data_IF_988413386853
#
_entry.id   IF_988413386853
#
_cell.length_a   1.000
_cell.length_b   1.000
_cell.length_c   1.000
_cell.angle_alpha   90.00
_cell.angle_beta   90.00
_cell.angle_gamma   90.00
#
_symmetry.space_group_name_H-M   'P 1'
#
loop_
_entity.id
_entity.type
_entity.pdbx_description
1 polymer ?
#
# COMPACT_ATOMS: atom_id res chain seq x y z
N UNK A 1 54.60 51.34 -43.88
CA UNK A 1 53.95 49.86 -44.18
C UNK A 1 54.52 48.75 -43.32
N UNK A 2 53.97 48.66 -42.24
CA UNK A 2 53.79 46.98 -41.61
C UNK A 2 52.89 47.03 -40.81
N UNK A 3 52.27 45.94 -41.15
CA UNK A 3 51.17 45.91 -40.40
C UNK A 3 51.42 44.86 -39.31
N UNK A 4 50.92 45.20 -38.19
CA UNK A 4 51.48 44.19 -36.87
C UNK A 4 50.05 43.46 -37.02
N UNK A 5 50.46 41.81 -37.33
CA UNK A 5 49.39 41.17 -37.16
C UNK A 5 49.31 40.51 -35.44
N UNK A 6 48.59 40.83 -34.31
CA UNK A 6 48.17 39.94 -33.19
C UNK A 6 48.06 38.69 -32.99
N UNK A 7 48.48 37.92 -32.71
CA UNK A 7 48.02 36.73 -32.40
C UNK A 7 47.19 36.58 -31.16
N UNK A 8 45.51 35.89 -32.20
CA UNK A 8 44.10 35.81 -31.15
C UNK A 8 44.84 34.02 -30.23
N UNK A 9 44.73 34.57 -29.39
CA UNK A 9 44.53 33.21 -28.16
C UNK A 9 43.22 32.65 -27.57
N UNK A 10 42.92 31.69 -28.42
CA UNK A 10 41.80 31.07 -27.74
C UNK A 10 41.74 30.04 -26.91
N UNK A 11 41.35 30.77 -25.86
CA UNK A 11 41.22 29.41 -24.57
C UNK A 11 40.37 28.98 -25.09
N UNK A 12 40.61 27.53 -24.87
CA UNK A 12 39.79 26.35 -25.09
C UNK A 12 39.17 26.18 -24.07
N UNK A 13 38.31 25.88 -23.61
CA UNK A 13 37.92 25.45 -21.45
C UNK A 13 37.47 23.81 -21.85
N UNK A 14 38.97 23.35 -21.10
CA UNK A 14 38.61 21.88 -21.42
C UNK A 14 37.87 21.08 -20.04
N UNK A 15 37.08 21.02 -20.47
CA UNK A 15 35.70 20.49 -19.35
C UNK A 15 36.55 18.66 -19.31
N UNK A 16 36.28 18.44 -18.14
CA UNK A 16 37.02 17.21 -17.60
C UNK A 16 35.65 16.58 -16.96
N UNK A 17 35.23 15.49 -18.14
CA UNK A 17 34.17 14.76 -18.03
C UNK A 17 34.58 13.61 -16.97
N UNK A 18 34.34 13.50 -15.47
CA UNK A 18 34.61 12.63 -15.31
C UNK A 18 33.24 11.56 -15.03
N UNK A 19 33.15 10.85 -16.07
CA UNK A 19 32.30 9.79 -16.48
C UNK A 19 32.00 7.88 -15.33
N UNK A 20 31.41 8.07 -14.71
CA UNK A 20 30.26 6.89 -14.30
C UNK A 20 31.22 5.68 -14.14
N UNK A 21 31.43 5.43 -12.56
CA UNK A 21 31.82 4.76 -11.82
C UNK A 21 30.58 4.04 -11.17
N UNK A 22 29.62 4.75 -11.15
CA UNK A 22 29.00 4.39 -9.83
C UNK A 22 27.85 3.82 -10.29
N UNK A 23 27.62 3.77 -11.88
CA UNK A 23 26.24 3.06 -13.02
C UNK A 23 26.55 1.54 -12.60
N UNK A 24 28.03 0.84 -12.59
CA UNK A 24 28.44 -0.99 -12.15
C UNK A 24 27.40 -1.04 -10.86
N UNK A 25 28.12 -0.13 -9.55
CA UNK A 25 27.48 -0.05 -8.29
C UNK A 25 25.98 -0.60 -8.35
N UNK A 26 25.14 0.13 -9.78
CA UNK A 26 23.54 0.77 -9.32
C UNK A 26 23.16 -0.57 -9.97
N UNK A 27 23.95 -1.40 -11.02
CA UNK A 27 23.10 -2.10 -11.77
C UNK A 27 23.37 -3.55 -10.98
N UNK A 28 23.90 -4.01 -9.91
CA UNK A 28 23.91 -4.79 -8.92
C UNK A 28 22.56 -4.39 -8.29
N UNK A 29 22.15 -3.21 -7.83
CA UNK A 29 21.01 -3.13 -7.17
C UNK A 29 19.86 -3.23 -8.09
N UNK A 30 19.85 -3.41 -9.37
CA UNK A 30 18.85 -3.54 -10.34
C UNK A 30 18.14 -4.67 -10.31
N UNK A 31 19.16 -5.83 -10.55
CA UNK A 31 19.05 -7.23 -10.67
C UNK A 31 18.03 -7.24 -9.88
N UNK A 32 16.62 -7.98 -10.71
CA UNK A 32 15.14 -8.97 -9.67
C UNK A 32 15.76 -10.41 -9.06
N UNK A 33 16.25 -9.45 -8.13
CA UNK A 33 16.61 -11.09 -7.20
C UNK A 33 15.35 -11.59 -6.78
N UNK A 34 15.06 -12.58 -7.04
CA UNK A 34 13.87 -13.83 -6.67
C UNK A 34 14.17 -14.06 -5.14
N UNK A 35 15.00 -13.57 -4.15
CA UNK A 35 15.62 -14.00 -2.94
C UNK A 35 14.13 -13.41 -1.45
N UNK A 36 13.16 -14.36 -1.19
CA UNK A 36 12.02 -14.57 -0.26
C UNK A 36 12.56 -14.20 0.96
N UNK A 37 14.07 -13.68 1.64
CA UNK A 37 14.53 -13.59 2.80
C UNK A 37 14.75 -12.44 2.68
N UNK A 38 14.71 -11.40 2.12
CA UNK A 38 15.02 -10.36 2.50
C UNK A 38 13.72 -9.42 3.15
N UNK A 39 14.26 -8.45 4.26
CA UNK A 39 12.61 -7.89 5.01
C UNK A 39 12.66 -6.90 3.92
N UNK A 40 11.13 -7.16 3.30
CA UNK A 40 10.87 -5.87 2.52
C UNK A 40 11.20 -4.08 3.89
N UNK A 41 11.61 -3.38 3.38
CA UNK A 41 12.07 -2.44 3.51
C UNK A 41 10.44 -1.59 3.77
N UNK A 42 9.85 -1.10 4.73
CA UNK A 42 8.78 -0.82 5.46
C UNK A 42 7.68 0.02 4.53
N UNK A 43 7.14 -0.65 3.51
CA UNK A 43 5.54 -0.60 2.97
C UNK A 43 4.90 -0.23 4.02
N UNK A 44 4.74 0.90 4.37
CA UNK A 44 3.60 1.38 5.33
C UNK A 44 2.40 1.30 4.06
N UNK A 45 1.61 0.61 4.43
CA UNK A 45 0.35 0.33 3.56
C UNK A 45 -1.08 1.07 4.34
N UNK A 46 -1.78 1.85 3.51
CA UNK A 46 -3.13 2.66 4.35
C UNK A 46 -3.77 1.59 4.21
N UNK A 47 -4.58 1.61 5.66
CA UNK A 47 -6.05 0.85 5.81
C UNK A 47 -6.87 0.59 4.90
N UNK A 48 -7.19 -0.44 4.95
CA UNK A 48 -8.62 -0.65 3.57
C UNK A 48 -9.61 0.82 4.32
N UNK A 49 -9.87 1.12 3.35
CA UNK A 49 -11.40 2.17 3.21
C UNK A 49 -12.51 0.96 3.48
N UNK A 50 -13.28 1.17 4.04
CA UNK A 50 -14.81 1.03 4.18
C UNK A 50 -15.51 1.77 3.09
N UNK A 51 -16.43 0.98 1.99
CA UNK A 51 -17.06 1.80 1.37
C UNK A 51 -18.25 0.81 0.87
N UNK A 52 -18.99 1.33 0.53
CA UNK A 52 -20.38 0.65 -0.30
C UNK A 52 -19.74 -0.17 -1.96
N UNK A 53 -19.91 -1.46 -1.56
CA UNK A 53 -19.54 -2.28 -2.93
C UNK A 53 -20.73 -3.03 -3.80
N UNK A 54 -20.53 -3.48 -4.58
CA UNK A 54 -21.39 -4.48 -4.70
C UNK A 54 -20.45 -5.84 -4.56
N UNK A 55 -21.39 -7.19 -3.68
CA UNK A 55 -20.82 -8.50 -3.52
C UNK A 55 -20.29 -9.01 -5.28
N UNK A 56 -18.96 -9.26 -4.63
CA UNK A 56 -18.69 -10.51 -5.72
C UNK A 56 -19.09 -11.50 -6.69
N UNK A 57 -18.91 -11.58 -7.46
CA UNK A 57 -19.75 -12.41 -8.18
C UNK A 57 -19.58 -14.18 -8.12
N UNK A 58 -18.66 -13.63 -7.95
CA UNK A 58 -17.94 -15.26 -6.78
C UNK A 58 -17.79 -15.16 -5.32
N UNK A 59 -17.46 -16.45 -5.05
CA UNK A 59 -17.26 -16.68 -3.49
C UNK A 59 -18.80 -16.53 -2.87
N UNK A 60 -19.56 -15.67 -2.94
CA UNK A 60 -21.06 -15.81 -2.33
C UNK A 60 -22.17 -16.57 -2.67
N UNK A 61 -21.52 -17.84 -2.57
CA UNK A 61 -22.43 -19.10 -3.49
C UNK A 61 -22.85 -19.41 -2.08
N UNK A 62 -24.63 -20.21 -2.32
CA UNK A 62 -25.01 -20.39 -0.72
C UNK A 62 -24.50 -20.76 0.37
N UNK A 63 -23.51 -21.97 -0.54
CA UNK A 63 -22.90 -23.19 0.33
C UNK A 63 -21.18 -23.09 -0.82
N UNK A 64 -20.08 -23.80 -0.06
CA UNK A 64 -19.52 -24.50 -0.51
C UNK A 64 -18.44 -25.34 -0.10
N UNK A 65 -17.82 -26.18 -0.02
CA UNK A 65 -17.24 -27.64 0.75
C UNK A 65 -15.30 -27.30 0.08
N UNK A 66 -15.17 -27.24 1.27
CA UNK A 66 -13.36 -27.09 1.24
C UNK A 66 -12.79 -28.07 2.27
N UNK A 67 -11.71 -29.06 1.94
CA UNK A 67 -11.74 -30.29 2.43
C UNK A 67 -12.50 -30.87 3.67
N UNK A 68 -13.75 -31.78 2.25
CA UNK A 68 -14.46 -32.29 3.39
C UNK A 68 -15.75 -31.64 3.95
N UNK A 69 -15.56 -30.04 4.48
CA UNK A 69 -16.20 -29.51 5.44
C UNK A 69 -17.08 -28.32 4.18
N UNK A 70 -18.29 -28.26 4.99
CA UNK A 70 -19.32 -27.48 3.86
C UNK A 70 -19.42 -26.15 5.28
N UNK A 71 -18.93 -25.16 4.13
CA UNK A 71 -19.54 -23.49 4.38
C UNK A 71 -20.62 -22.67 3.68
N UNK A 72 -21.54 -21.98 4.84
CA UNK A 72 -22.37 -21.30 4.47
C UNK A 72 -22.23 -19.66 4.53
N UNK A 73 -21.45 -19.12 3.48
CA UNK A 73 -21.47 -17.69 3.53
C UNK A 73 -22.78 -17.20 4.14
N UNK A 74 -22.60 -15.57 4.72
CA UNK A 74 -23.53 -15.09 5.58
C UNK A 74 -24.64 -14.68 4.40
N UNK A 75 -25.76 -13.72 4.58
CA UNK A 75 -26.40 -13.30 3.65
C UNK A 75 -25.79 -11.63 3.88
N UNK A 76 -25.78 -11.41 5.37
CA UNK A 76 -25.54 -10.25 5.82
C UNK A 76 -24.14 -10.43 7.31
N UNK A 77 -23.43 -9.17 7.21
CA UNK A 77 -23.01 -9.08 8.02
C UNK A 77 -22.81 -7.76 9.42
N UNK A 78 -23.93 -6.91 8.80
CA UNK A 78 -24.20 -6.14 9.40
C UNK A 78 -23.97 -6.37 11.28
N UNK A 79 -23.43 -5.28 12.14
CA UNK A 79 -23.33 -5.82 13.57
C UNK A 79 -22.35 -6.97 13.31
N UNK A 80 -22.04 -7.96 12.79
CA UNK A 80 -20.63 -9.17 13.08
C UNK A 80 -19.59 -8.71 13.44
N UNK A 81 -19.57 -9.75 14.84
CA UNK A 81 -17.78 -9.20 15.31
C UNK A 81 -18.06 -10.80 15.68
N UNK A 82 -16.30 -11.11 15.86
CA UNK A 82 -16.16 -12.79 16.26
C UNK A 82 -14.28 -12.89 17.17
N UNK A 83 -14.48 -13.47 17.83
CA UNK A 83 -12.45 -13.59 18.25
C UNK A 83 -12.22 -14.60 18.25
N UNK A 84 -10.69 -14.84 17.37
CA UNK A 84 -9.69 -16.26 17.10
C UNK A 84 -8.83 -15.96 16.72
N UNK A 85 -8.35 -17.01 16.49
CA UNK A 85 -6.85 -16.97 15.94
C UNK A 85 -6.61 -16.37 14.20
N UNK A 86 -5.78 -14.97 13.94
CA UNK A 86 -5.72 -14.82 12.45
C UNK A 86 -3.70 -15.40 12.45
N UNK A 87 -4.20 -15.89 10.63
CA UNK A 87 -2.79 -16.02 10.61
C UNK A 87 -2.80 -15.25 9.57
N UNK A 88 -1.54 -15.29 8.41
CA UNK A 88 -1.42 -14.78 7.44
C UNK A 88 -1.03 -15.81 6.04
N UNK A 89 -1.87 -15.99 4.69
CA UNK A 89 -1.45 -16.14 3.78
C UNK A 89 0.23 -16.22 2.95
N UNK A 90 0.88 -17.14 3.23
CA UNK A 90 2.42 -16.77 2.28
C UNK A 90 2.71 -16.34 1.21
N UNK A 91 4.02 -15.99 0.85
CA UNK A 91 3.78 -15.61 -0.57
C UNK A 91 3.79 -16.43 -2.02
N UNK A 92 3.31 -17.91 -1.56
CA UNK A 92 3.29 -18.80 -2.48
C UNK A 92 2.12 -18.26 -3.26
N UNK A 93 0.88 -17.69 -2.46
CA UNK A 93 -0.44 -17.14 -2.74
C UNK A 93 -0.18 -16.15 -3.57
N UNK A 94 1.07 -15.24 -4.01
CA UNK A 94 0.84 -13.79 -4.49
C UNK A 94 0.01 -13.89 -6.12
N UNK A 95 -0.37 -12.92 -6.97
CA UNK A 95 -0.64 -13.16 -8.22
C UNK A 95 -1.94 -14.38 -8.80
N UNK A 96 -1.73 -15.07 -7.60
CA UNK A 96 -3.61 -15.92 -7.80
C UNK A 96 -4.73 -15.38 -7.67
N UNK A 97 -5.65 -15.75 -8.07
CA UNK A 97 -7.19 -15.50 -7.82
C UNK A 97 -7.58 -16.06 -6.41
N UNK A 98 -8.31 -14.80 -6.32
CA UNK A 98 -9.10 -14.89 -4.41
C UNK A 98 -10.23 -15.56 -4.86
N UNK A 99 -11.38 -15.88 -4.17
CA UNK A 99 -12.87 -15.66 -4.24
C UNK A 99 -13.33 -14.75 -5.18
N UNK A 100 -13.04 -13.65 -4.81
CA UNK A 100 -13.46 -12.18 -5.64
C UNK A 100 -13.04 -12.40 -6.99
N UNK A 101 -12.09 -13.28 -7.56
CA UNK A 101 -11.65 -13.54 -8.72
C UNK A 101 -10.64 -12.37 -8.96
N UNK A 102 -10.10 -11.49 -8.11
CA UNK A 102 -9.44 -10.35 -7.88
C UNK A 102 -7.93 -11.19 -8.13
N UNK A 103 -6.75 -10.59 -8.79
CA UNK A 103 -5.56 -11.26 -8.01
C UNK A 103 -5.20 -10.71 -6.63
N UNK A 104 -4.33 -11.93 -5.79
CA UNK A 104 -3.97 -11.57 -4.35
C UNK A 104 -2.67 -11.08 -4.49
N UNK A 105 -2.23 -9.93 -3.99
CA UNK A 105 -1.40 -8.99 -3.78
C UNK A 105 -1.13 -8.53 -2.26
N UNK A 106 -0.01 -9.24 -1.79
CA UNK A 106 0.47 -9.59 -0.53
C UNK A 106 0.56 -8.32 0.22
N UNK A 107 0.89 -6.97 -0.39
CA UNK A 107 1.03 -6.06 -0.35
C UNK A 107 0.03 -4.94 0.03
N UNK A 108 -1.18 -5.70 -0.41
CA UNK A 108 -2.74 -4.60 -0.21
C UNK A 108 -3.36 -4.86 1.27
N UNK A 109 -4.12 -4.41 1.96
CA UNK A 109 -4.54 -4.67 2.98
C UNK A 109 -5.94 -5.30 2.63
N UNK A 110 -5.75 -6.60 2.13
CA UNK A 110 -7.05 -7.48 2.29
C UNK A 110 -6.85 -8.58 3.16
N UNK A 111 -8.15 -9.78 3.40
CA UNK A 111 -7.67 -10.93 4.25
C UNK A 111 -8.58 -11.98 3.28
N UNK A 112 -8.42 -13.01 4.00
CA UNK A 112 -9.72 -14.16 4.09
C UNK A 112 -10.24 -14.24 4.78
N UNK A 113 -11.79 -14.58 4.94
CA UNK A 113 -12.83 -15.07 5.68
C UNK A 113 -13.65 -16.16 5.47
N UNK A 114 -14.14 -17.27 5.98
CA UNK A 114 -14.91 -18.40 6.02
C UNK A 114 -15.94 -18.00 5.10
N UNK A 115 -17.21 -17.46 6.14
CA UNK A 115 -18.70 -16.85 5.74
C UNK A 115 -18.92 -15.60 5.88
N UNK A 116 -17.90 -14.77 6.16
CA UNK A 116 -18.57 -13.42 5.60
C UNK A 116 -18.74 -13.22 4.04
N UNK A 117 -19.79 -12.06 3.78
CA UNK A 117 -20.10 -11.70 2.48
C UNK A 117 -18.59 -11.09 1.67
N UNK A 118 -18.51 -11.52 1.00
CA UNK A 118 -17.18 -10.67 -0.05
C UNK A 118 -18.19 -9.75 -1.02
N UNK A 119 -17.33 -8.69 -1.05
CA UNK A 119 -16.39 -7.75 0.06
C UNK A 119 -17.49 -8.17 1.01
N UNK A 120 -16.43 -7.43 2.01
CA UNK A 120 -16.55 -7.10 3.76
C UNK A 120 -15.44 -6.32 4.26
N UNK A 121 -15.91 -5.46 4.75
CA UNK A 121 -14.46 -4.45 5.40
C UNK A 121 -14.09 -4.89 6.84
N UNK A 122 -13.69 -4.92 7.99
CA UNK A 122 -12.91 -5.56 8.94
C UNK A 122 -12.31 -4.77 9.53
N UNK A 123 -12.53 -4.49 10.79
CA UNK A 123 -11.91 -3.99 11.82
C UNK A 123 -10.93 -5.29 12.83
N UNK A 124 -9.85 -5.87 12.41
CA UNK A 124 -9.06 -6.55 13.27
C UNK A 124 -8.11 -6.03 14.04
N UNK A 125 -8.58 -6.29 15.45
CA UNK A 125 -7.67 -6.03 16.70
C UNK A 125 -6.55 -7.10 16.90
N UNK A 126 -5.47 -6.46 17.32
CA UNK A 126 -4.64 -7.80 17.67
C UNK A 126 -4.91 -7.70 19.78
N UNK A 127 -5.06 -8.82 20.42
CA UNK A 127 -5.79 -8.44 21.47
C UNK A 127 -4.66 -8.26 22.51
N UNK A 128 -3.06 -9.07 21.85
CA UNK A 128 -1.94 -8.96 22.96
C UNK A 128 -1.15 -7.75 23.07
N UNK A 129 -1.11 -6.75 21.38
CA UNK A 129 -0.28 -5.46 21.58
C UNK A 129 -1.25 -4.24 21.28
N UNK A 130 -2.99 -4.31 21.02
CA UNK A 130 -4.01 -3.74 20.96
C UNK A 130 -4.10 -2.85 19.31
N UNK A 131 -2.74 -3.23 18.82
CA UNK A 131 -2.91 -2.71 17.05
C UNK A 131 -4.26 -3.35 17.04
N UNK A 132 -4.18 -2.32 15.26
CA UNK A 132 -5.39 -2.39 14.58
C UNK A 132 -4.83 -2.20 13.26
N UNK A 133 -6.15 -2.81 12.49
CA UNK A 133 -5.98 -2.28 11.20
C UNK A 133 -7.57 -2.89 10.59
N UNK A 134 -7.50 -2.08 9.25
CA UNK A 134 -9.15 -2.48 8.50
C UNK A 134 -8.52 -2.95 7.61
N UNK A 135 -9.41 -4.05 6.95
CA UNK A 135 -8.80 -4.67 5.47
C UNK A 135 -10.12 -5.23 4.67
N UNK A 136 -9.59 -5.21 3.64
CA UNK A 136 -10.77 -5.83 3.25
C UNK A 136 -10.70 -7.41 2.91
N UNK A 137 -11.92 -7.92 3.61
CA UNK A 137 -12.17 -9.72 3.39
C UNK A 137 -12.61 -9.41 1.43
N UNK A 138 -11.33 -10.19 0.76
CA UNK A 138 -11.92 -10.53 -0.71
C UNK A 138 -11.65 -12.21 -0.74
N UNK A 139 -11.31 -13.02 -0.20
CA UNK A 139 -11.19 -13.93 0.00
C UNK A 139 -12.02 -15.27 0.79
N UNK A 140 -11.71 -16.79 0.76
CA UNK A 140 -12.64 -17.59 1.48
C UNK A 140 -11.39 -18.47 2.48
N UNK A 141 -11.36 -18.48 3.25
CA UNK A 141 -10.66 -19.40 4.41
C UNK A 141 -10.73 -18.44 5.55
N UNK A 142 -9.80 -18.93 6.43
CA UNK A 142 -9.04 -20.22 6.73
C UNK A 142 -9.53 -21.55 6.50
N UNK A 143 -8.92 -22.21 5.89
CA UNK A 143 -9.39 -23.92 6.52
C UNK A 143 -8.38 -24.77 7.17
N UNK A 144 -8.49 -24.48 8.35
CA UNK A 144 -7.56 -24.54 9.52
C UNK A 144 -8.36 -24.22 10.92
N UNK A 145 -8.30 -25.53 11.21
CA UNK A 145 -9.43 -25.45 12.55
C UNK A 145 -8.72 -24.23 13.68
N UNK A 146 -9.27 -23.42 14.23
CA UNK A 146 -8.90 -22.85 15.44
C UNK A 146 -8.99 -21.21 14.68
N UNK A 147 -8.29 -20.70 13.46
CA UNK A 147 -8.22 -20.04 12.55
C UNK A 147 -9.63 -19.10 12.23
N UNK A 148 -9.96 -17.84 12.21
CA UNK A 148 -10.93 -17.30 12.13
C UNK A 148 -10.98 -16.14 10.64
N UNK A 149 -9.50 -15.97 10.58
CA UNK A 149 -9.35 -14.79 9.33
C UNK A 149 -7.59 -14.99 9.44
N UNK A 150 -7.48 -15.31 7.75
CA UNK A 150 -6.00 -15.43 7.06
C UNK A 150 -5.70 -13.47 6.54
N UNK A 151 -4.65 -12.99 7.22
CA UNK A 151 -4.45 -11.59 6.63
C UNK A 151 -3.46 -11.81 5.59
N UNK A 152 -3.30 -10.37 4.68
CA UNK A 152 -2.37 -10.14 3.79
C UNK A 152 -0.73 -9.58 4.61
N UNK A 153 0.19 -10.04 3.58
CA UNK A 153 1.51 -9.97 4.40
C UNK A 153 1.51 -8.33 5.18
N UNK A 154 0.76 -7.40 4.39
CA UNK A 154 0.71 -6.17 4.87
C UNK A 154 0.52 -5.74 6.32
N UNK A 155 -0.69 -5.96 6.21
CA UNK A 155 -1.82 -6.50 7.27
C UNK A 155 -1.38 -7.44 8.80
N UNK A 156 -0.96 -8.68 8.32
CA UNK A 156 -0.04 -9.44 9.53
C UNK A 156 1.29 -8.28 9.98
N UNK A 157 1.61 -7.51 9.10
CA UNK A 157 3.23 -6.73 9.21
C UNK A 157 2.38 -5.55 10.64
N UNK A 158 1.60 -4.93 9.88
CA UNK A 158 0.87 -3.93 11.03
C UNK A 158 1.02 -3.81 12.11
N UNK A 159 0.19 -5.30 12.36
CA UNK A 159 -0.74 -6.58 13.99
C UNK A 159 0.73 -6.81 14.13
N UNK A 160 1.86 -6.94 14.24
CA UNK A 160 3.03 -7.77 14.47
C UNK A 160 2.67 -8.74 14.75
N UNK A 161 1.83 -9.79 13.43
CA UNK A 161 1.79 -11.22 13.34
C UNK A 161 2.85 -12.25 12.69
N UNK A 162 3.55 -11.33 12.07
CA UNK A 162 4.81 -11.82 11.28
C UNK A 162 5.60 -12.43 11.75
N UNK A 163 6.28 -12.06 13.15
CA UNK A 163 7.02 -13.13 13.61
C UNK A 163 6.62 -14.26 14.40
N UNK A 164 5.26 -14.79 14.60
CA UNK A 164 4.88 -15.34 15.45
C UNK A 164 3.79 -16.11 14.79
N UNK A 165 3.59 -15.77 13.03
CA UNK A 165 2.96 -16.31 11.81
C UNK A 165 1.57 -16.32 12.41
N UNK A 166 0.99 -16.62 13.92
CA UNK A 166 0.09 -15.94 14.46
C UNK A 166 -0.29 -15.65 15.40
N UNK A 167 -1.62 -14.52 15.64
CA UNK A 167 -2.25 -13.90 16.77
C UNK A 167 -3.49 -14.18 17.33
N UNK A 168 -4.43 -14.11 18.34
CA UNK A 168 -5.07 -13.80 18.89
C UNK A 168 -6.23 -12.75 18.77
N UNK A 169 -6.96 -12.34 18.30
CA UNK A 169 -7.75 -11.26 17.51
C UNK A 169 -8.69 -11.50 17.89
N UNK A 170 -9.30 -10.03 18.00
CA UNK A 170 -10.95 -9.68 17.85
C UNK A 170 -11.54 -8.73 16.19
N UNK A 171 -12.08 -9.65 15.73
CA UNK A 171 -12.86 -8.81 14.60
C UNK A 171 -14.21 -7.99 14.60
N UNK A 172 -14.00 -7.19 13.61
CA UNK A 172 -15.59 -6.24 13.97
C UNK A 172 -16.16 -6.12 12.12
N UNK A 173 -17.24 -6.30 11.48
CA UNK A 173 -17.48 -5.65 10.56
C UNK A 173 -17.68 -4.22 10.24
N UNK A 174 -17.31 -3.60 9.52
CA UNK A 174 -17.33 -2.30 9.01
C UNK A 174 -18.25 -1.63 8.04
N UNK A 175 -18.89 -1.28 8.18
CA UNK A 175 -20.08 -0.37 7.10
C UNK A 175 -19.62 0.68 6.79
N UNK A 176 -19.81 1.87 5.70
CA UNK A 176 -19.62 3.16 5.24
C UNK A 176 -19.43 4.17 6.44
N UNK A 177 -20.42 3.76 7.06
CA UNK A 177 -21.19 4.45 8.39
C UNK A 177 -20.57 4.45 9.30
N UNK A 178 -19.56 3.14 9.76
CA UNK A 178 -19.04 2.74 10.83
C UNK A 178 -17.55 3.70 10.53
N UNK A 179 -17.09 4.29 9.59
CA UNK A 179 -16.29 4.58 8.91
C UNK A 179 -15.85 5.67 9.64
N UNK A 180 -14.76 6.01 10.55
CA UNK A 180 -14.93 7.60 11.36
C UNK A 180 -15.09 8.70 10.40
N UNK A 181 -15.37 9.98 10.25
CA UNK A 181 -15.07 10.81 9.72
C UNK A 181 -13.77 11.38 9.38
N UNK A 182 -12.79 11.34 10.06
CA UNK A 182 -11.83 11.22 9.56
C UNK A 182 -10.94 10.74 8.27
N UNK A 183 -11.48 9.49 7.64
CA UNK A 183 -10.82 9.68 6.18
C UNK A 183 -11.30 10.33 5.09
N UNK A 184 -11.97 11.37 5.47
CA UNK A 184 -12.51 12.06 4.27
C UNK A 184 -11.86 13.28 4.53
N UNK A 185 -11.83 13.44 5.56
CA UNK A 185 -10.88 15.03 5.83
C UNK A 185 -10.02 15.43 6.22
N UNK A 186 -8.74 14.78 6.16
CA UNK A 186 -7.58 14.66 6.57
C UNK A 186 -6.99 15.14 5.25
N UNK A 187 -5.78 16.47 5.17
CA UNK A 187 -4.92 16.97 4.41
C UNK A 187 -4.39 15.89 3.79
N UNK A 188 -3.98 15.99 2.27
CA UNK A 188 -3.24 14.91 2.17
C UNK A 188 -2.06 15.77 1.10
N UNK A 189 -0.93 15.09 1.49
CA UNK A 189 0.05 15.77 -0.06
C UNK A 189 -0.37 15.39 -1.63
N UNK A 190 -0.46 15.98 -2.33
CA UNK A 190 -0.45 15.57 -3.68
C UNK A 190 0.74 15.83 -4.55
N UNK A 191 1.43 14.23 -5.54
CA UNK A 191 2.90 14.50 -5.83
C UNK A 191 2.53 14.69 -7.11
N UNK A 192 1.61 14.25 -7.78
CA UNK A 192 1.46 14.36 -9.44
C UNK A 192 -0.23 13.89 -9.59
N UNK A 193 -0.58 14.03 -11.10
CA UNK A 193 -1.67 13.54 -12.12
C UNK A 193 -0.76 12.43 -12.71
N UNK A 194 -1.71 11.76 -13.46
CA UNK A 194 -1.15 11.14 -14.22
C UNK A 194 -2.26 9.98 -15.46
N UNK A 195 -2.41 10.62 -16.83
CA UNK A 195 -3.05 9.29 -17.11
C UNK A 195 -2.42 8.09 -17.42
N UNK A 196 -0.89 7.41 -17.10
CA UNK A 196 -0.78 6.44 -16.64
C UNK A 196 -0.56 6.02 -15.58
N UNK A 197 -1.15 5.09 -14.87
CA UNK A 197 -1.11 4.15 -13.96
C UNK A 197 0.48 3.75 -13.86
N UNK A 198 1.40 3.38 -14.41
CA UNK A 198 2.93 2.92 -14.58
C UNK A 198 3.64 4.32 -14.39
N UNK A 199 3.04 5.41 -14.88
CA UNK A 199 3.74 6.39 -14.69
C UNK A 199 3.56 6.95 -13.34
N UNK A 200 2.24 6.91 -13.05
CA UNK A 200 2.12 7.11 -11.43
C UNK A 200 3.16 6.09 -10.45
N UNK A 201 2.57 4.91 -10.45
CA UNK A 201 3.81 3.93 -10.04
C UNK A 201 5.30 4.10 -9.82
N UNK A 202 6.00 4.65 -10.97
CA UNK A 202 7.20 4.86 -10.74
C UNK A 202 7.23 6.26 -9.83
N UNK A 203 6.75 7.21 -10.10
CA UNK A 203 6.78 8.43 -8.94
C UNK A 203 6.51 7.88 -7.48
N UNK A 204 5.54 7.15 -7.64
CA UNK A 204 5.12 6.58 -5.93
C UNK A 204 6.31 5.78 -4.98
N UNK A 205 7.24 5.08 -6.44
CA UNK A 205 8.42 4.34 -5.63
C UNK A 205 9.55 5.37 -5.02
N UNK A 206 9.16 6.82 -5.82
CA UNK A 206 10.67 7.35 -6.02
C UNK A 206 10.33 8.31 -4.78
N UNK A 207 8.94 9.10 -4.25
CA UNK A 207 8.56 9.35 -3.36
C UNK A 207 8.89 8.84 -1.86
N UNK A 208 8.46 7.44 -2.32
CA UNK A 208 8.53 6.40 -1.04
C UNK A 208 9.57 6.41 -0.54
N UNK A 209 10.79 5.72 -1.48
CA UNK A 209 11.71 6.23 -1.21
C UNK A 209 12.79 7.42 -0.33
N UNK A 210 11.79 8.36 -0.51
CA UNK A 210 13.05 9.47 -0.29
C UNK A 210 12.02 9.47 1.11
N UNK A 211 10.83 9.62 1.54
CA UNK A 211 10.10 9.73 2.71
C UNK A 211 10.80 9.10 3.88
N UNK A 212 11.52 7.83 3.25
CA UNK A 212 11.81 6.87 4.26
C UNK A 212 13.48 7.31 4.38
N UNK A 213 13.79 7.84 3.55
CA UNK A 213 15.35 8.40 3.68
C UNK A 213 15.22 9.69 4.54
N UNK A 214 14.11 10.31 4.69
CA UNK A 214 14.26 11.44 5.38
C UNK A 214 13.42 11.25 6.90
N UNK A 215 12.39 10.82 7.22
CA UNK A 215 11.85 10.55 8.23
C UNK A 215 11.50 8.94 8.52
N UNK A 216 12.58 8.06 8.80
CA UNK A 216 12.31 6.48 9.13
C UNK A 216 11.10 6.11 10.29
N UNK A 217 10.63 7.61 10.43
CA UNK A 217 9.18 7.20 11.30
C UNK A 217 8.17 7.31 10.86
N UNK A 218 8.46 8.06 9.28
CA UNK A 218 7.25 8.70 9.03
C UNK A 218 6.50 7.19 8.32
N UNK A 219 5.57 6.56 8.64
CA UNK A 219 4.61 5.44 8.36
C UNK A 219 3.61 6.10 7.50
N UNK A 220 3.33 6.66 6.85
CA UNK A 220 2.66 7.06 5.84
C UNK A 220 2.61 6.91 4.61
N UNK A 221 1.86 5.88 3.82
CA UNK A 221 1.91 4.98 2.46
C UNK A 221 2.36 6.30 1.57
N UNK A 222 2.98 6.50 0.45
CA UNK A 222 2.66 7.33 -0.95
C UNK A 222 1.64 6.33 -1.50
N UNK A 223 0.49 6.41 -1.42
CA UNK A 223 -0.27 6.10 -2.89
C UNK A 223 -0.89 6.05 -3.75
N UNK A 224 -1.79 5.67 -4.72
CA UNK A 224 -1.96 5.57 -6.30
C UNK A 224 -3.23 5.29 -6.08
N UNK A 225 -3.67 6.71 -6.29
CA UNK A 225 -5.62 7.02 -5.92
C UNK A 225 -5.88 6.70 -7.30
N UNK A 226 -6.82 6.49 -8.34
CA UNK A 226 -7.68 6.90 -9.29
C UNK A 226 -8.44 8.12 -8.93
N UNK A 227 -8.25 9.32 -9.97
CA UNK A 227 -9.61 10.49 -10.13
C UNK A 227 -9.62 10.48 -11.23
N UNK A 228 -11.02 11.36 -10.84
CA UNK A 228 -11.68 12.03 -12.19
C UNK A 228 -11.43 13.34 -12.52
N UNK A 229 -10.80 13.79 -13.84
CA UNK A 229 -10.90 14.84 -14.29
C UNK A 229 -10.93 15.49 -16.01
N UNK A 230 -12.17 16.20 -15.89
CA UNK A 230 -12.55 16.61 -17.03
C UNK A 230 -13.03 15.17 -17.99
N UNK A 231 -13.74 14.36 -17.56
CA UNK A 231 -14.08 13.18 -17.94
C UNK A 231 -13.27 11.99 -18.28
N UNK A 232 -12.16 12.40 -17.82
CA UNK A 232 -10.85 10.69 -17.75
C UNK A 232 -10.30 10.65 -16.69
N UNK A 233 -10.12 9.53 -15.96
CA UNK A 233 -9.61 8.81 -15.28
C UNK A 233 -7.85 9.65 -15.41
N UNK A 234 -7.72 10.09 -14.34
CA UNK A 234 -6.46 9.94 -14.10
C UNK A 234 -5.86 9.37 -12.70
N UNK A 235 -4.40 9.02 -12.72
CA UNK A 235 -4.22 8.47 -11.31
C UNK A 235 -3.10 10.01 -10.43
N UNK A 236 -4.12 10.11 -9.22
CA UNK A 236 -2.90 10.46 -8.68
C UNK A 236 -2.03 10.07 -7.51
N UNK A 237 -0.71 10.93 -7.58
CA UNK A 237 0.30 9.96 -6.06
C UNK A 237 -0.06 10.76 -4.97
N UNK A 238 -0.27 10.49 -4.19
CA UNK A 238 -0.77 11.33 -2.41
C UNK A 238 -0.03 10.50 -1.37
N UNK A 239 0.40 11.24 -0.47
CA UNK A 239 0.24 10.98 0.41
C UNK A 239 -0.50 11.11 1.65
N UNK A 240 -1.18 10.40 2.77
CA UNK A 240 -2.02 10.67 4.29
C UNK A 240 -0.97 10.14 5.33
N UNK A 241 -0.88 11.71 5.74
CA UNK A 241 -0.51 11.72 6.82
C UNK A 241 -1.51 11.20 7.90
N UNK A 242 -0.33 10.12 8.77
CA UNK A 242 -1.36 9.46 9.68
C UNK A 242 -1.29 10.67 11.08
N UNK A 243 -2.68 11.20 11.02
CA UNK A 243 -3.24 11.39 12.26
C UNK A 243 -2.84 12.98 12.70
N UNK A 244 -1.91 13.83 11.95
CA UNK A 244 -1.20 15.10 12.34
C UNK A 244 -1.06 15.97 11.59
N UNK A 245 -1.62 16.53 11.76
CA UNK A 245 -1.68 17.81 10.56
C UNK A 245 -0.42 18.89 10.86
N UNK A 246 -0.01 18.73 11.49
CA UNK A 246 1.70 19.63 11.65
C UNK A 246 2.57 18.98 11.15
N UNK A 247 2.68 17.13 10.68
CA UNK A 247 3.39 16.27 10.02
C UNK A 247 3.63 16.96 8.28
N UNK A 248 2.16 17.48 7.87
CA UNK A 248 1.75 17.68 6.46
C UNK A 248 2.87 18.73 5.95
N UNK A 249 3.29 19.86 6.56
CA UNK A 249 4.48 21.04 6.17
C UNK A 249 5.86 20.61 6.37
N UNK A 250 5.81 19.93 7.62
CA UNK A 250 7.35 19.71 7.54
C UNK A 250 7.35 18.32 6.54
N UNK A 251 6.85 17.84 6.35
CA UNK A 251 7.08 16.57 5.14
C UNK A 251 7.09 17.08 4.17
N UNK A 252 6.37 18.10 3.92
CA UNK A 252 5.97 19.24 2.28
C UNK A 252 7.59 19.63 1.83
N UNK A 253 7.48 20.03 2.82
CA UNK A 253 9.12 21.54 2.82
C UNK A 253 9.96 20.47 2.97
N UNK A 254 10.12 19.36 3.51
CA UNK A 254 11.48 18.51 3.10
C UNK A 254 11.83 17.95 2.22
N UNK A 255 10.20 17.46 1.80
CA UNK A 255 10.44 16.74 -0.11
C UNK A 255 11.00 18.02 -0.97
N UNK A 256 10.26 19.44 -0.89
CA UNK A 256 10.73 20.06 -1.67
C UNK A 256 12.17 20.44 -1.60
N UNK A 257 12.62 20.82 -0.63
CA UNK A 257 14.29 20.51 -0.86
C UNK A 257 14.82 19.87 -1.45
N UNK A 258 14.00 18.18 -1.63
CA UNK A 258 14.96 17.54 -2.01
C UNK A 258 14.51 17.30 -3.92
N UNK A 259 13.54 18.50 -4.02
CA UNK A 259 12.98 18.79 -5.77
C UNK A 259 11.95 17.62 -5.78
N UNK A 260 11.27 17.28 -4.73
CA UNK A 260 9.99 16.99 -5.10
C UNK A 260 8.52 17.77 -4.43
N UNK A 261 8.24 18.21 -5.74
CA UNK A 261 7.21 19.26 -5.06
C UNK A 261 6.00 18.43 -4.90
N UNK A 262 5.07 18.74 -3.80
CA UNK A 262 3.76 18.54 -3.47
C UNK A 262 2.66 19.73 -3.29
N UNK A 263 1.49 19.40 -3.21
CA UNK A 263 0.50 20.65 -2.70
C UNK A 263 -0.40 19.70 -1.72
N UNK A 264 -0.28 20.56 -0.58
CA UNK A 264 -1.66 19.83 -0.05
C UNK A 264 -2.95 20.55 0.00
N UNK A 265 -3.73 19.10 -0.44
CA UNK A 265 -5.10 19.37 -0.39
C UNK A 265 -6.06 18.46 0.60
N UNK A 266 -7.22 19.37 0.80
CA UNK A 266 -7.98 18.65 1.58
C UNK A 266 -9.20 17.64 0.70
N UNK A 267 -9.81 16.87 1.18
CA UNK A 267 -10.74 16.18 0.16
C UNK A 267 -12.38 17.23 0.20
#
# INVERSE_FOLDING_TARGET
MQTQLKPLLLLTPLVLLSGCSTVSQIASIIAPDDDPTRPAREVAVADAVPKHEPLCKYGNMPSYKVLGKSYQPMRSAVGFSESGIASWYGPNFHGKPTSCMEEYDMYKMTAAHKTLPLPSYVEVTNVENNKKVVVRVNDRGPFHEGRIIDLSYSAAWKLDVIKKGTAKVKIRVLTPDDAPPMAQQLPYIQFGLFANKKSADSLRFKVAQQIIAVRPNVTSPVEVRPTTSAGRTLYQVLVQPHHNEQAIDSIQQQLAQMGIEGIIKKQ
#
